data_IF_681454970954
#
_entry.id   IF_681454970954
#
_cell.length_a   1.000
_cell.length_b   1.000
_cell.length_c   1.000
_cell.angle_alpha   90.00
_cell.angle_beta   90.00
_cell.angle_gamma   90.00
#
_symmetry.space_group_name_H-M   'P 1'
#
loop_
_entity.id
_entity.type
_entity.pdbx_description
1 polymer ?
#
# COMPACT_ATOMS: atom_id res chain seq x y z
N UNK A 1 -6.61 21.58 -1.30
CA UNK A 1 -5.92 21.06 -2.41
C UNK A 1 -5.74 19.45 -1.53
N UNK A 2 -6.58 18.84 -2.11
CA UNK A 2 -6.50 17.21 -2.16
C UNK A 2 -5.39 16.10 -3.57
N UNK A 3 -4.26 15.90 -2.65
CA UNK A 3 -3.79 15.34 -4.24
C UNK A 3 -4.31 14.10 -4.65
N UNK A 4 -5.43 14.35 -5.67
CA UNK A 4 -5.92 12.73 -5.71
C UNK A 4 -4.44 11.83 -6.28
N UNK A 5 -4.20 10.88 -5.92
CA UNK A 5 -3.35 10.16 -6.18
C UNK A 5 -3.11 9.63 -7.64
N UNK A 6 -2.89 10.13 -8.75
CA UNK A 6 -2.89 9.37 -9.75
C UNK A 6 -2.62 7.82 -9.56
N UNK A 7 -3.73 7.20 -10.25
CA UNK A 7 -2.33 5.83 -9.62
C UNK A 7 -1.33 5.50 -10.90
N UNK A 8 -0.38 5.78 -10.65
CA UNK A 8 0.73 5.26 -11.50
C UNK A 8 0.84 3.81 -11.47
N UNK A 9 0.04 3.06 -12.48
CA UNK A 9 0.11 2.00 -13.09
C UNK A 9 1.60 1.09 -12.88
N UNK A 10 1.97 0.24 -12.23
CA UNK A 10 3.09 -0.78 -12.69
C UNK A 10 2.33 -1.81 -12.65
N UNK A 11 2.72 -2.19 -14.11
CA UNK A 11 2.64 -4.02 -14.26
C UNK A 11 3.72 -4.69 -13.84
N UNK A 12 3.00 -5.50 -13.29
CA UNK A 12 3.70 -7.00 -12.60
C UNK A 12 2.68 -7.50 -11.22
N UNK A 13 1.73 -8.28 -11.80
CA UNK A 13 1.10 -9.38 -11.57
C UNK A 13 0.18 -9.03 -10.63
N UNK A 14 0.09 -7.74 -9.45
CA UNK A 14 -0.93 -7.36 -8.64
C UNK A 14 -2.18 -6.30 -9.33
N UNK A 15 -3.11 -6.79 -8.41
CA UNK A 15 -4.14 -6.08 -9.06
C UNK A 15 -3.91 -4.62 -7.90
N UNK A 16 -3.14 -4.62 -7.10
CA UNK A 16 -2.96 -3.37 -6.81
C UNK A 16 -1.90 -2.48 -6.90
N UNK A 17 -2.33 -1.34 -6.42
CA UNK A 17 -1.38 -0.31 -7.41
C UNK A 17 0.09 -0.18 -6.35
N UNK A 18 0.79 -0.07 -7.16
CA UNK A 18 2.25 0.10 -6.09
C UNK A 18 2.34 1.22 -5.03
N UNK A 19 2.96 0.59 -3.81
CA UNK A 19 2.84 1.51 -2.61
C UNK A 19 3.51 2.95 -3.04
N UNK A 20 3.44 3.82 -2.65
CA UNK A 20 3.81 5.43 -2.53
C UNK A 20 4.06 5.72 -1.58
N UNK A 21 4.97 6.49 -1.14
CA UNK A 21 5.57 7.15 0.76
C UNK A 21 4.93 8.76 0.50
N UNK A 22 4.34 9.33 -0.98
CA UNK A 22 3.87 10.40 -0.63
C UNK A 22 2.39 10.63 -0.75
N UNK A 23 2.06 8.84 -0.54
CA UNK A 23 0.15 9.31 -0.82
C UNK A 23 -0.24 8.77 0.47
N UNK A 24 -0.92 9.01 0.61
CA UNK A 24 -2.36 8.98 1.77
C UNK A 24 -3.58 7.85 1.80
N UNK A 25 -2.94 6.65 2.14
CA UNK A 25 -3.91 5.82 2.44
C UNK A 25 -4.74 6.07 3.28
N UNK A 26 -6.00 5.54 3.41
CA UNK A 26 -7.11 4.97 4.40
C UNK A 26 -6.77 3.88 4.69
N UNK A 27 -7.74 3.42 6.02
CA UNK A 27 -8.02 2.46 6.77
C UNK A 27 -9.00 1.22 5.96
N UNK A 28 -8.28 0.60 5.42
CA UNK A 28 -8.78 -0.49 4.16
C UNK A 28 -7.81 -0.38 2.48
N UNK A 29 -7.37 0.19 2.26
CA UNK A 29 -6.77 1.20 1.19
C UNK A 29 -5.69 -0.36 0.95
N UNK A 30 -5.55 -0.59 -0.67
CA UNK A 30 -4.66 -2.00 -0.75
C UNK A 30 -3.17 -1.44 -1.59
N UNK A 31 -2.43 -1.96 -1.29
CA UNK A 31 -1.15 -1.63 -2.26
C UNK A 31 -0.48 -2.91 -2.49
N UNK A 32 0.49 -2.79 -3.85
CA UNK A 32 1.15 -3.48 -4.28
C UNK A 32 3.14 -3.18 -3.31
N UNK A 33 3.84 -4.00 -2.72
CA UNK A 33 5.02 -3.63 -2.51
C UNK A 33 5.97 -4.87 -2.67
N UNK A 34 7.33 -5.02 -2.46
CA UNK A 34 8.00 -6.35 -3.01
C UNK A 34 7.15 -7.83 -3.59
N UNK A 35 6.64 -7.79 -4.53
CA UNK A 35 5.47 -8.77 -5.39
C UNK A 35 4.85 -9.40 -3.95
N UNK A 36 4.32 -8.42 -3.12
CA UNK A 36 3.12 -9.15 -2.14
C UNK A 36 1.84 -7.76 -2.33
N UNK A 37 0.94 -8.37 -2.02
CA UNK A 37 -0.22 -7.39 -1.94
C UNK A 37 -0.17 -6.73 -0.22
N UNK A 38 -0.54 -5.58 0.00
CA UNK A 38 -0.66 -5.22 1.66
C UNK A 38 -1.79 -4.46 1.75
N UNK A 39 -2.56 -4.49 2.47
CA UNK A 39 -4.12 -3.64 2.99
C UNK A 39 -3.51 -2.80 4.77
N UNK A 40 -3.98 -1.37 4.44
CA UNK A 40 -3.89 -0.61 5.52
C UNK A 40 -4.93 -1.14 6.61
N UNK A 41 -4.78 -1.22 7.50
CA UNK A 41 -6.04 -1.48 8.61
C UNK A 41 -6.64 -0.33 8.94
N UNK A 42 -5.70 0.84 9.13
CA UNK A 42 -6.08 2.43 9.23
C UNK A 42 -5.58 3.64 8.60
N UNK A 43 -5.45 4.53 8.88
CA UNK A 43 -5.32 5.96 7.78
C UNK A 43 -3.78 5.73 8.05
N UNK A 44 -3.08 5.97 6.69
CA UNK A 44 -1.34 5.79 7.03
C UNK A 44 -0.64 6.97 5.98
N UNK A 45 0.31 7.20 6.11
CA UNK A 45 1.15 8.07 4.89
C UNK A 45 2.62 8.15 5.06
N UNK A 46 3.20 7.30 4.28
CA UNK A 46 4.93 7.27 4.22
C UNK A 46 5.43 5.96 4.78
N UNK A 47 4.19 4.95 5.65
CA UNK A 47 4.59 3.94 6.18
C UNK A 47 4.61 2.58 4.88
N UNK A 48 6.09 2.25 5.09
CA UNK A 48 6.85 1.42 4.70
C UNK A 48 5.37 0.33 4.64
N UNK A 49 5.12 -1.01 3.77
CA UNK A 49 4.47 -1.81 3.74
C UNK A 49 5.78 -3.30 4.03
N UNK A 50 5.50 -3.74 5.53
CA UNK A 50 6.73 -4.82 5.47
C UNK A 50 7.36 -4.22 6.48
N UNK A 51 7.31 -2.64 6.93
CA UNK A 51 8.75 -2.15 7.63
C UNK A 51 8.44 -2.87 8.91
N UNK A 52 6.85 -2.20 9.64
CA UNK A 52 6.63 -2.33 10.97
C UNK A 52 6.09 -3.71 11.23
N UNK A 53 6.03 -4.86 10.35
CA UNK A 53 5.61 -6.46 10.90
C UNK A 53 4.12 -6.45 11.25
N UNK A 54 3.78 -7.60 11.58
CA UNK A 54 2.51 -7.67 11.86
C UNK A 54 1.88 -6.65 12.98
N UNK A 55 2.52 -6.09 13.99
CA UNK A 55 1.64 -4.63 14.30
C UNK A 55 1.73 -3.59 13.47
N UNK A 56 2.03 -3.56 12.06
CA UNK A 56 2.05 -2.41 11.34
C UNK A 56 0.92 -1.91 10.38
N UNK A 57 0.87 -0.55 9.82
CA UNK A 57 0.13 -0.31 9.09
C UNK A 57 -0.87 -1.33 8.43
N UNK A 58 0.82 -1.93 7.78
CA UNK A 58 0.17 -2.86 6.29
C UNK A 58 -0.14 -3.91 7.00
N UNK A 59 -0.95 -4.93 6.67
CA UNK A 59 -1.28 -6.50 6.62
C UNK A 59 -0.86 -6.92 5.05
N UNK A 60 0.17 -7.67 5.40
CA UNK A 60 0.64 -8.82 4.00
C UNK A 60 -0.97 -9.28 4.04
N UNK A 61 -1.51 -9.40 2.20
CA UNK A 61 -2.35 -10.25 1.59
C UNK A 61 -2.30 -11.48 1.10
N UNK A 62 -0.84 -11.55 1.20
CA UNK A 62 0.04 -12.46 0.51
C UNK A 62 0.87 -12.04 -0.72
N UNK A 63 1.29 -13.13 -1.19
CA UNK A 63 2.04 -13.10 -2.29
C UNK A 63 1.68 -12.71 -3.93
N UNK A 64 2.16 -11.80 -4.86
CA UNK A 64 1.28 -11.57 -5.76
C UNK A 64 2.62 -10.96 -7.15
#
# INVERSE_FOLDING_TARGET
PTPTPTPTEPGGSCSAPAWNAATEYGGGSTVSHGGHEWKASWWTKGETPGSTGEWGVWKDLGAC
#
